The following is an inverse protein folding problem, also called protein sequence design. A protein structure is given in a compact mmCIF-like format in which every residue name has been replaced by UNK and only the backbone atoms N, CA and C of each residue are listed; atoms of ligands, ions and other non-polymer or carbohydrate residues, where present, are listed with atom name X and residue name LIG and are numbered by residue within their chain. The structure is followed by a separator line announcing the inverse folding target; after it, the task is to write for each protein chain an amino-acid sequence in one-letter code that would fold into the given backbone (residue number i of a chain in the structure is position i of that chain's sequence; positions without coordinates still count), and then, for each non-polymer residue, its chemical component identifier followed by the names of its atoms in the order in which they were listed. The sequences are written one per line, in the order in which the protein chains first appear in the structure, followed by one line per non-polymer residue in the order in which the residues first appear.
data_IF_341114843768
#
_entry.id   IF_341114843768
#
_cell.length_a   1.000
_cell.length_b   1.000
_cell.length_c   1.000
_cell.angle_alpha   90.00
_cell.angle_beta   90.00
_cell.angle_gamma   90.00
#
_symmetry.space_group_name_H-M   'P 1'
#
loop_
_entity.id
_entity.type
_entity.pdbx_description
1 polymer ?
#
# COMPACT_ATOMS: atom_id res chain seq x y z
N UNK A 1 -24.52 53.24 28.58
CA UNK A 1 -24.13 52.94 27.33
C UNK A 1 -23.03 52.55 26.64
N UNK A 2 -22.61 51.33 26.00
CA UNK A 2 -21.75 51.44 24.95
C UNK A 2 -21.90 51.55 23.98
N UNK A 3 -21.26 52.13 23.24
CA UNK A 3 -20.88 52.51 21.66
C UNK A 3 -20.55 51.37 20.95
N UNK A 4 -21.02 50.57 19.76
CA UNK A 4 -19.82 50.08 19.06
C UNK A 4 -19.46 50.48 18.03
N UNK A 5 -18.08 50.45 17.79
CA UNK A 5 -17.80 51.37 16.50
C UNK A 5 -17.34 50.24 15.39
N UNK A 6 -18.20 50.22 14.26
CA UNK A 6 -17.79 49.22 12.60
C UNK A 6 -17.52 50.01 12.01
N UNK A 7 -16.07 49.89 11.95
CA UNK A 7 -14.98 50.44 10.91
C UNK A 7 -13.58 50.05 10.69
N UNK A 8 -13.52 48.93 10.25
CA UNK A 8 -12.49 48.05 10.59
C UNK A 8 -12.58 47.24 9.63
N UNK A 9 -13.83 46.60 8.58
CA UNK A 9 -13.49 46.02 7.80
C UNK A 9 -13.88 46.50 6.38
N UNK A 10 -13.25 47.35 5.86
CA UNK A 10 -13.46 47.79 4.67
C UNK A 10 -12.05 48.20 3.29
N UNK A 11 -11.02 47.79 4.49
CA UNK A 11 -9.33 47.75 3.61
C UNK A 11 -9.24 46.46 3.18
N UNK A 12 -9.74 45.32 3.67
CA UNK A 12 -9.44 44.10 2.84
C UNK A 12 -9.91 43.80 1.47
N UNK A 13 -10.50 45.30 0.54
CA UNK A 13 -11.07 44.64 -0.61
C UNK A 13 -10.22 45.18 -1.89
N UNK A 14 -8.97 45.49 -1.27
CA UNK A 14 -8.07 45.43 -2.32
C UNK A 14 -7.58 44.59 -2.94
N UNK A 15 -7.56 43.66 -2.40
CA UNK A 15 -6.62 42.43 -3.45
C UNK A 15 -6.68 42.36 -4.96
N UNK A 16 -5.89 42.63 -5.22
CA UNK A 16 -5.47 42.95 -6.92
C UNK A 16 -6.07 41.32 -8.04
N UNK A 17 -7.17 42.13 -8.61
CA UNK A 17 -7.60 40.88 -9.92
C UNK A 17 -6.44 40.64 -10.62
N UNK A 18 -6.04 38.96 -10.34
CA UNK A 18 -5.24 38.16 -11.01
C UNK A 18 -5.72 38.24 -12.75
N UNK A 19 -4.94 38.20 -13.78
CA UNK A 19 -5.39 38.46 -14.72
C UNK A 19 -6.13 37.19 -15.78
N UNK A 20 -7.40 37.47 -15.88
CA UNK A 20 -8.36 36.26 -16.23
C UNK A 20 -8.08 35.92 -17.79
N UNK A 21 -7.94 34.36 -17.75
CA UNK A 21 -7.88 33.80 -19.11
C UNK A 21 -7.30 32.29 -19.12
N UNK A 22 -6.05 32.24 -17.91
CA UNK A 22 -5.16 31.29 -17.48
C UNK A 22 -5.70 30.50 -16.37
N UNK A 23 -6.52 28.87 -16.68
CA UNK A 23 -7.02 28.33 -15.55
C UNK A 23 -5.75 28.11 -14.29
N UNK A 24 -5.75 28.31 -13.13
CA UNK A 24 -4.41 28.04 -12.45
C UNK A 24 -4.02 26.81 -12.18
N UNK A 25 -4.69 25.81 -13.10
CA UNK A 25 -4.16 24.22 -13.46
C UNK A 25 -3.07 23.89 -14.59
N UNK A 26 -3.33 24.98 -15.12
CA UNK A 26 -2.29 25.38 -16.08
C UNK A 26 -0.84 25.80 -16.03
N UNK A 27 -0.83 26.38 -15.53
CA UNK A 27 0.31 27.23 -14.74
C UNK A 27 1.23 26.31 -14.29
N UNK A 28 0.28 26.10 -12.95
CA UNK A 28 1.07 24.48 -12.06
C UNK A 28 1.54 23.52 -12.81
N UNK A 29 1.48 23.58 -14.17
CA UNK A 29 2.12 22.03 -15.10
C UNK A 29 3.48 22.29 -15.42
N UNK A 30 3.87 23.77 -15.44
CA UNK A 30 5.34 24.58 -15.60
C UNK A 30 6.04 24.24 -14.57
N UNK A 31 5.63 23.82 -12.87
CA UNK A 31 6.26 24.01 -12.01
C UNK A 31 7.30 22.67 -12.01
N UNK A 32 8.73 22.86 -11.50
CA UNK A 32 9.65 21.69 -11.54
C UNK A 32 9.97 21.58 -10.41
N UNK A 33 10.99 20.50 -9.99
CA UNK A 33 11.65 20.16 -8.66
C UNK A 33 13.00 19.76 -9.06
N UNK A 34 13.97 20.80 -8.27
CA UNK A 34 14.93 19.63 -8.43
C UNK A 34 15.49 18.48 -7.23
N UNK A 35 15.58 17.31 -8.14
CA UNK A 35 15.92 15.91 -7.63
C UNK A 35 17.57 15.42 -8.27
N UNK A 36 17.99 14.74 -6.94
CA UNK A 36 18.89 13.88 -7.08
C UNK A 36 18.41 12.31 -7.46
N UNK A 37 19.55 11.53 -9.04
CA UNK A 37 19.06 10.77 -9.27
C UNK A 37 19.85 9.73 -8.27
N UNK A 38 19.50 8.85 -7.84
CA UNK A 38 19.91 7.76 -7.15
C UNK A 38 20.34 6.52 -8.20
N UNK A 39 19.32 6.02 -8.85
CA UNK A 39 19.43 5.09 -10.03
C UNK A 39 19.44 6.05 -11.22
N UNK A 40 19.93 5.09 -12.32
CA UNK A 40 20.06 5.44 -13.89
C UNK A 40 18.60 5.38 -14.37
N UNK A 41 17.52 6.41 -14.82
CA UNK A 41 16.54 6.68 -15.73
C UNK A 41 16.73 6.51 -16.74
N UNK A 42 16.39 5.80 -18.07
CA UNK A 42 15.78 6.08 -19.18
C UNK A 42 15.42 6.93 -19.21
N UNK A 43 15.84 8.33 -20.30
CA UNK A 43 14.92 9.47 -20.86
C UNK A 43 14.93 10.40 -20.00
N UNK A 44 15.79 10.22 -18.50
CA UNK A 44 15.59 11.53 -17.46
C UNK A 44 16.99 11.45 -16.99
N UNK A 45 18.00 10.65 -17.22
CA UNK A 45 19.32 10.88 -16.55
C UNK A 45 20.35 10.07 -15.35
N UNK A 46 21.30 10.14 -15.73
CA UNK A 46 22.12 9.47 -14.34
C UNK A 46 21.98 8.97 -13.05
N UNK A 47 22.80 8.25 -12.17
CA UNK A 47 22.97 8.09 -10.87
C UNK A 47 23.82 9.58 -10.68
N UNK A 48 23.24 10.00 -9.83
CA UNK A 48 24.13 11.40 -9.26
C UNK A 48 24.05 12.66 -9.19
N UNK A 49 23.38 12.60 -10.99
CA UNK A 49 22.79 13.67 -11.53
C UNK A 49 21.39 14.30 -10.82
N UNK A 50 21.45 15.61 -10.90
CA UNK A 50 20.66 16.82 -10.29
C UNK A 50 19.92 17.00 -11.61
N UNK A 51 18.39 16.57 -11.64
CA UNK A 51 17.84 16.97 -12.72
C UNK A 51 16.50 17.92 -12.43
N UNK A 52 16.07 18.70 -13.11
CA UNK A 52 14.40 19.37 -13.12
C UNK A 52 13.44 18.29 -12.96
N UNK A 53 12.87 17.76 -12.33
CA UNK A 53 11.63 17.12 -12.98
C UNK A 53 9.88 17.87 -12.42
N UNK A 54 9.34 17.17 -13.26
CA UNK A 54 8.20 17.25 -13.01
C UNK A 54 7.48 16.36 -11.52
N UNK A 55 6.81 16.97 -10.98
CA UNK A 55 6.27 16.47 -9.42
C UNK A 55 5.77 15.41 -9.16
N UNK A 56 4.74 14.84 -10.71
CA UNK A 56 4.21 13.45 -10.83
C UNK A 56 5.25 12.75 -11.44
N UNK A 57 6.27 13.08 -12.00
CA UNK A 57 7.29 11.84 -12.43
C UNK A 57 7.86 11.71 -11.21
N UNK A 58 8.42 12.41 -10.29
CA UNK A 58 9.04 12.62 -8.78
C UNK A 58 8.23 11.50 -8.37
N UNK A 59 7.00 11.70 -7.86
CA UNK A 59 6.19 10.93 -7.06
C UNK A 59 5.90 9.56 -7.63
N UNK A 60 5.43 9.38 -9.05
CA UNK A 60 4.79 7.88 -9.43
C UNK A 60 6.22 6.85 -9.95
N UNK A 61 7.22 7.91 -10.70
CA UNK A 61 8.78 6.77 -11.19
C UNK A 61 10.05 6.72 -10.81
N UNK A 62 10.58 8.05 -10.40
CA UNK A 62 11.40 8.56 -9.47
C UNK A 62 12.11 8.03 -8.09
N UNK A 63 11.37 8.98 -7.40
CA UNK A 63 11.04 8.28 -5.82
C UNK A 63 10.64 6.89 -4.97
N UNK A 64 9.71 6.53 -6.40
CA UNK A 64 9.55 4.31 -5.66
C UNK A 64 11.05 3.82 -5.87
N UNK A 65 11.08 3.08 -4.54
CA UNK A 65 12.43 2.56 -4.52
C UNK A 65 13.67 2.78 -4.59
N UNK A 66 13.04 3.92 -3.81
CA UNK A 66 14.46 4.78 -3.50
C UNK A 66 15.31 5.46 -4.90
N UNK A 67 14.82 5.49 -5.89
CA UNK A 67 15.02 5.74 -7.20
C UNK A 67 15.68 7.40 -7.32
N UNK A 68 15.55 8.55 -6.45
CA UNK A 68 16.03 9.79 -6.60
C UNK A 68 15.16 10.57 -4.76
N UNK A 69 16.17 11.24 -4.61
CA UNK A 69 16.25 12.62 -3.32
C UNK A 69 15.44 13.45 -3.73
N UNK A 70 14.61 14.50 -2.76
CA UNK A 70 14.34 15.67 -3.15
C UNK A 70 15.24 16.38 -2.83
N UNK A 71 15.85 17.82 -3.68
CA UNK A 71 16.56 18.76 -3.04
C UNK A 71 16.12 20.41 -3.17
N UNK A 72 14.84 19.70 -2.47
CA UNK A 72 14.24 21.07 -2.39
C UNK A 72 14.21 22.15 -1.05
N UNK A 73 14.76 21.66 0.09
CA UNK A 73 15.21 22.07 0.96
C UNK A 73 16.23 23.02 1.16
N UNK A 74 16.62 24.61 1.91
CA UNK A 74 17.65 25.00 1.97
C UNK A 74 18.51 24.25 2.78
N UNK A 75 19.85 23.94 1.79
CA UNK A 75 20.65 23.24 2.77
C UNK A 75 20.43 21.68 2.69
N UNK A 76 20.18 21.06 1.97
CA UNK A 76 20.08 19.27 1.87
C UNK A 76 21.49 19.18 0.97
N UNK A 77 22.19 18.53 1.03
CA UNK A 77 23.35 18.03 1.12
C UNK A 77 22.74 16.99 -0.21
N UNK A 78 23.84 16.65 -1.02
CA UNK A 78 23.39 15.81 -2.38
C UNK A 78 24.08 14.55 -1.30
N UNK A 79 23.07 13.37 -1.33
CA UNK A 79 23.47 11.76 -0.94
C UNK A 79 24.57 11.07 -1.66
N UNK A 80 24.85 11.08 -3.16
CA UNK A 80 26.30 11.15 -3.59
C UNK A 80 26.67 11.75 -4.27
N UNK A 81 27.95 11.48 -4.81
CA UNK A 81 28.07 13.06 -5.46
C UNK A 81 28.06 13.33 -6.45
N UNK A 82 28.15 14.44 -6.97
CA UNK A 82 27.31 14.88 -7.81
C UNK A 82 27.88 14.68 -9.56
N UNK A 83 27.07 14.15 -10.19
CA UNK A 83 27.97 13.81 -11.44
C UNK A 83 27.64 15.13 -12.67
N UNK A 84 28.21 15.75 -13.08
CA UNK A 84 28.02 16.86 -14.10
C UNK A 84 27.71 15.77 -15.49
N UNK A 85 26.97 16.52 -16.21
CA UNK A 85 26.40 15.95 -17.58
C UNK A 85 27.80 16.17 -18.51
N UNK A 86 28.41 16.91 -18.21
CA UNK A 86 29.89 17.50 -19.30
C UNK A 86 30.77 15.94 -19.24
N UNK A 87 30.89 15.40 -17.65
CA UNK A 87 31.02 14.26 -17.98
C UNK A 87 30.88 12.85 -18.95
N UNK A 88 29.99 13.09 -18.92
CA UNK A 88 29.16 11.81 -20.03
C UNK A 88 29.26 11.97 -21.64
N UNK A 89 30.60 11.17 -21.59
CA UNK A 89 30.61 10.72 -22.90
C UNK A 89 29.61 10.34 -23.65
N UNK A 90 28.99 10.76 -24.86
CA UNK A 90 28.00 10.04 -25.65
C UNK A 90 27.72 8.64 -26.03
N UNK A 91 27.49 8.01 -25.29
CA UNK A 91 26.99 6.61 -25.79
C UNK A 91 26.04 6.52 -26.63
N UNK A 92 26.23 6.20 -28.24
CA UNK A 92 25.17 6.40 -29.10
C UNK A 92 24.38 4.90 -28.92
N UNK A 93 22.99 5.43 -29.37
CA UNK A 93 21.82 4.34 -28.82
C UNK A 93 22.36 3.43 -29.75
N UNK A 94 22.60 2.26 -29.40
CA UNK A 94 22.50 0.80 -30.15
C UNK A 94 21.05 0.37 -30.43
N UNK A 95 21.33 0.92 -32.37
CA UNK A 95 19.39 0.85 -33.02
C UNK A 95 19.83 -0.64 -33.46
N UNK A 96 19.24 -1.33 -32.59
CA UNK A 96 18.53 -2.68 -33.52
C UNK A 96 17.67 -2.82 -34.04
N UNK A 97 17.82 -2.11 -35.87
CA UNK A 97 16.93 -2.11 -36.78
C UNK A 97 17.66 -3.50 -37.83
N UNK A 98 16.62 -3.36 -38.44
CA UNK A 98 16.76 -4.94 -39.62
C UNK A 98 16.38 -6.89 -38.77
N UNK A 99 15.48 -7.57 -39.56
CA UNK A 99 15.41 -7.13 -41.13
C UNK A 99 13.81 -7.99 -41.12
N UNK A 100 13.24 -8.03 -42.38
CA UNK A 100 11.97 -7.82 -42.83
C UNK A 100 12.15 -8.84 -44.01
N UNK A 101 11.34 -9.92 -44.24
CA UNK A 101 10.10 -10.47 -44.04
C UNK A 101 9.86 -11.60 -44.70
N UNK A 102 8.73 -12.33 -45.17
CA UNK A 102 7.32 -12.03 -45.56
C UNK A 102 6.41 -12.88 -45.45
N UNK A 103 4.78 -12.20 -45.07
CA UNK A 103 3.88 -12.85 -45.14
C UNK A 103 3.58 -14.22 -46.13
N UNK A 104 2.75 -15.50 -44.88
CA UNK A 104 1.57 -16.31 -45.87
C UNK A 104 0.74 -16.46 -44.21
N UNK A 105 -0.77 -16.08 -44.70
CA UNK A 105 -1.73 -16.14 -44.86
C UNK A 105 -2.45 -16.24 -42.85
N UNK A 106 -3.73 -15.36 -42.69
CA UNK A 106 -4.92 -15.55 -41.73
C UNK A 106 -5.37 -17.40 -42.29
N UNK A 107 -5.78 -17.95 -40.83
CA UNK A 107 -7.48 -18.26 -41.00
C UNK A 107 -7.80 -18.10 -39.37
N UNK A 108 -9.23 -16.98 -39.46
CA UNK A 108 -10.12 -17.09 -38.54
C UNK A 108 -9.92 -18.04 -36.82
N UNK A 109 -10.37 -16.74 -36.53
CA UNK A 109 -10.81 -16.89 -35.41
C UNK A 109 -11.93 -17.68 -35.20
N UNK A 110 -11.54 -19.23 -34.05
CA UNK A 110 -12.22 -19.92 -32.83
C UNK A 110 -12.02 -19.58 -31.82
N UNK A 111 -12.65 -18.48 -31.48
CA UNK A 111 -13.08 -18.37 -30.13
C UNK A 111 -13.70 -19.69 -29.27
N UNK A 112 -12.74 -20.42 -28.67
CA UNK A 112 -13.59 -21.55 -28.03
C UNK A 112 -14.68 -21.16 -27.03
N UNK A 113 -15.97 -21.44 -27.91
CA UNK A 113 -17.25 -21.29 -27.06
C UNK A 113 -16.80 -22.38 -25.54
N UNK A 114 -16.20 -21.86 -24.52
CA UNK A 114 -16.99 -22.67 -23.37
C UNK A 114 -18.05 -23.38 -23.15
N UNK A 115 -18.24 -24.48 -22.96
CA UNK A 115 -19.73 -25.05 -22.63
C UNK A 115 -20.20 -25.05 -21.34
N UNK A 116 -21.45 -24.49 -21.08
CA UNK A 116 -22.10 -24.08 -20.07
C UNK A 116 -21.57 -25.29 -18.99
N UNK A 117 -21.10 -26.52 -19.48
CA UNK A 117 -20.38 -27.37 -18.20
C UNK A 117 -18.89 -26.78 -17.90
N UNK A 118 -18.17 -26.47 -19.29
CA UNK A 118 -16.82 -26.21 -18.60
C UNK A 118 -16.98 -24.67 -17.87
N UNK A 119 -17.58 -23.53 -18.05
CA UNK A 119 -18.21 -22.20 -17.03
C UNK A 119 -18.62 -23.10 -15.62
N UNK A 120 -19.46 -23.74 -15.64
CA UNK A 120 -19.84 -24.40 -14.06
C UNK A 120 -18.79 -25.22 -13.57
N UNK A 121 -17.87 -25.68 -14.10
CA UNK A 121 -16.26 -26.67 -13.78
C UNK A 121 -14.84 -25.69 -13.49
N UNK A 122 -15.34 -23.96 -13.71
CA UNK A 122 -14.07 -22.93 -13.86
C UNK A 122 -14.57 -23.00 -12.13
N UNK A 123 -13.75 -23.93 -11.59
CA UNK A 123 -14.11 -24.01 -9.94
C UNK A 123 -13.33 -22.89 -9.28
N UNK A 124 -14.35 -22.00 -8.95
CA UNK A 124 -13.64 -20.84 -8.17
C UNK A 124 -12.55 -20.88 -7.00
N UNK A 125 -12.59 -21.91 -6.53
CA UNK A 125 -11.68 -22.05 -5.58
C UNK A 125 -10.03 -22.32 -6.07
N UNK A 126 -9.73 -22.66 -7.43
CA UNK A 126 -8.92 -22.64 -8.31
C UNK A 126 -8.45 -20.95 -8.46
N UNK A 127 -9.33 -20.24 -8.94
CA UNK A 127 -9.09 -18.59 -9.07
C UNK A 127 -8.42 -18.13 -7.67
N UNK A 128 -9.56 -18.40 -6.66
CA UNK A 128 -9.10 -18.07 -5.30
C UNK A 128 -7.37 -18.60 -4.82
N UNK A 129 -6.63 -19.56 -5.90
CA UNK A 129 -5.55 -20.36 -5.17
C UNK A 129 -4.57 -18.43 -4.88
N UNK A 130 -4.41 -17.71 -5.89
CA UNK A 130 -3.33 -16.53 -5.84
C UNK A 130 -3.67 -15.92 -5.28
N UNK A 131 -5.07 -15.42 -5.14
CA UNK A 131 -5.88 -14.33 -3.92
C UNK A 131 -5.70 -15.25 -2.29
N UNK A 132 -5.80 -16.34 -1.93
CA UNK A 132 -5.52 -17.26 -0.87
C UNK A 132 -4.52 -16.88 -0.66
N UNK A 133 -3.15 -17.48 -1.48
CA UNK A 133 -1.77 -16.78 -0.90
C UNK A 133 -1.57 -15.67 -0.94
N UNK A 134 -2.09 -14.56 -1.25
CA UNK A 134 -1.98 -13.68 -1.05
C UNK A 134 -2.83 -12.83 0.12
N UNK A 135 -4.10 -13.91 0.40
CA UNK A 135 -4.87 -13.51 2.21
C UNK A 135 -3.60 -13.53 2.59
N UNK A 136 -2.72 -15.01 2.92
CA UNK A 136 -2.28 -15.61 4.20
C UNK A 136 -0.94 -14.47 3.97
N UNK A 137 -0.45 -14.38 3.06
CA UNK A 137 0.61 -13.58 2.84
C UNK A 137 0.58 -11.93 3.59
N UNK A 138 -0.57 -11.89 3.61
CA UNK A 138 -1.38 -10.58 4.01
C UNK A 138 -1.58 -10.38 5.85
N UNK A 139 -1.40 -11.58 6.25
CA UNK A 139 -1.88 -12.20 7.67
C UNK A 139 -0.83 -11.68 8.63
N UNK A 140 -0.98 -10.26 9.39
CA UNK A 140 -0.15 -9.99 10.35
C UNK A 140 0.45 -10.98 11.03
N UNK A 141 1.75 -10.80 11.46
CA UNK A 141 2.35 -11.85 12.54
C UNK A 141 2.49 -11.67 13.28
N UNK A 142 1.74 -10.36 14.20
CA UNK A 142 1.87 -9.52 15.13
C UNK A 142 0.23 -8.88 15.07
N UNK A 143 -0.51 -9.36 16.27
CA UNK A 143 -1.59 -8.00 16.60
C UNK A 143 -1.06 -7.17 18.01
N UNK A 144 -1.76 -6.49 17.99
CA UNK A 144 -1.46 -5.86 19.70
C UNK A 144 -3.22 -4.81 20.19
N UNK A 145 -3.28 -5.34 21.26
CA UNK A 145 -4.75 -5.21 21.57
C UNK A 145 -4.43 -4.51 22.83
N UNK A 146 -4.72 -2.76 23.26
CA UNK A 146 -4.82 -2.00 24.16
C UNK A 146 -5.76 -2.13 24.95
N UNK A 147 -5.95 -2.56 26.03
CA UNK A 147 -7.69 -2.79 26.52
C UNK A 147 -7.04 -2.46 27.74
N UNK A 148 -8.35 -1.90 28.82
CA UNK A 148 -8.15 -1.37 30.65
C UNK A 148 -8.24 -3.22 31.37
N UNK A 149 -7.14 -2.98 31.93
CA UNK A 149 -7.50 -3.91 32.86
C UNK A 149 -7.07 -3.30 34.59
N UNK A 150 -7.68 -4.36 35.24
CA UNK A 150 -7.17 -4.18 37.15
C UNK A 150 -6.35 -5.65 37.20
N UNK A 151 -5.59 -5.32 38.06
CA UNK A 151 -4.50 -6.02 38.63
C UNK A 151 -4.41 -7.30 37.76
N UNK A 152 -3.85 -6.81 36.61
CA UNK A 152 -3.57 -8.17 35.29
C UNK A 152 -4.77 -8.45 34.37
N UNK A 153 -5.66 -8.48 35.33
CA UNK A 153 -7.30 -9.18 34.44
C UNK A 153 -7.68 -8.10 34.03
N UNK A 154 -8.19 -8.84 32.75
CA UNK A 154 -9.23 -7.68 31.77
C UNK A 154 -10.48 -7.39 32.05
N UNK A 155 -10.81 -5.65 32.15
CA UNK A 155 -12.25 -5.03 32.35
C UNK A 155 -13.28 -6.46 30.96
N UNK A 156 -12.81 -6.37 29.59
CA UNK A 156 -13.34 -7.04 29.10
C UNK A 156 -12.57 -7.58 28.33
N UNK A 157 -12.65 -9.19 28.36
CA UNK A 157 -12.24 -10.48 27.69
C UNK A 157 -12.48 -10.06 26.17
N UNK A 158 -11.12 -10.83 25.53
CA UNK A 158 -10.93 -10.73 23.93
C UNK A 158 -11.48 -12.44 23.79
N UNK A 159 -12.74 -12.57 22.91
CA UNK A 159 -12.76 -13.43 22.33
C UNK A 159 -12.63 -13.70 20.94
N UNK A 160 -12.08 -15.22 20.37
CA UNK A 160 -12.18 -15.10 19.16
C UNK A 160 -12.60 -14.24 18.10
N UNK A 161 -14.04 -14.02 18.22
CA UNK A 161 -15.27 -13.41 17.29
C UNK A 161 -14.41 -12.35 16.92
N UNK A 162 -13.39 -11.38 18.40
CA UNK A 162 -13.08 -10.09 18.12
C UNK A 162 -11.58 -10.11 17.71
N UNK A 163 -11.50 -11.12 17.51
CA UNK A 163 -9.74 -11.59 16.99
C UNK A 163 -9.55 -11.60 15.21
N UNK A 164 -10.94 -12.46 14.70
CA UNK A 164 -11.19 -12.53 13.63
C UNK A 164 -11.22 -11.30 12.86
N UNK A 165 -12.58 -10.56 13.39
CA UNK A 165 -13.17 -9.28 12.55
C UNK A 165 -12.03 -8.28 12.93
N UNK A 166 -10.84 -8.05 13.66
CA UNK A 166 -9.70 -7.08 13.72
C UNK A 166 -8.53 -7.82 12.21
N UNK A 167 -8.52 -9.27 12.48
CA UNK A 167 -7.51 -9.68 11.47
C UNK A 167 -8.18 -9.71 9.88
N UNK A 168 -9.84 -9.50 10.04
CA UNK A 168 -10.26 -9.17 8.87
C UNK A 168 -10.12 -7.82 7.77
N UNK A 169 -10.03 -7.15 9.08
CA UNK A 169 -10.16 -5.45 8.90
C UNK A 169 -8.51 -5.15 8.56
N UNK A 170 -7.26 -5.93 9.08
CA UNK A 170 -6.17 -5.68 8.37
C UNK A 170 -6.06 -5.88 7.24
N UNK A 171 -6.52 -7.32 7.19
CA UNK A 171 -6.25 -8.15 5.70
C UNK A 171 -6.92 -7.55 4.34
N UNK A 172 -8.06 -6.87 4.59
CA UNK A 172 -8.96 -6.01 3.67
C UNK A 172 -7.93 -4.52 3.74
N UNK A 173 -7.49 -3.70 4.40
CA UNK A 173 -6.71 -2.57 4.60
C UNK A 173 -5.74 -3.04 3.42
N UNK A 174 -5.01 -3.90 4.15
CA UNK A 174 -3.47 -4.43 3.50
C UNK A 174 -3.60 -4.94 2.02
N UNK A 175 -4.94 -5.56 1.53
CA UNK A 175 -5.25 -6.19 0.22
C UNK A 175 -5.94 -5.22 -1.02
N UNK A 176 -6.17 -3.67 -0.38
CA UNK A 176 -6.54 -2.69 -0.85
C UNK A 176 -6.68 -2.36 -2.60
N UNK A 177 -7.19 -3.35 -3.70
CA UNK A 177 -6.73 -3.66 -5.08
C UNK A 177 -6.30 -4.43 -5.77
N UNK A 178 -6.13 -6.00 -4.46
CA UNK A 178 -5.21 -6.75 -5.21
C UNK A 178 -6.47 -7.87 -5.10
N UNK A 179 -7.08 -7.91 -3.81
CA UNK A 179 -8.57 -8.82 -3.28
C UNK A 179 -9.24 -8.13 -3.35
N UNK A 180 -10.70 -8.67 -3.87
CA UNK A 180 -12.37 -7.90 -3.32
C UNK A 180 -12.16 -8.30 -1.62
N UNK A 181 -12.97 -7.60 -1.16
CA UNK A 181 -13.11 -7.62 0.64
C UNK A 181 -14.00 -8.76 0.98
N UNK A 182 -15.14 -9.54 -0.39
CA UNK A 182 -15.79 -10.38 -0.34
C UNK A 182 -14.78 -11.61 -0.30
N UNK A 183 -14.13 -11.83 -1.47
CA UNK A 183 -12.67 -12.91 -1.23
C UNK A 183 -12.12 -12.92 0.49
N UNK A 184 -11.40 -11.53 1.11
CA UNK A 184 -11.34 -11.58 2.44
C UNK A 184 -12.20 -12.39 3.40
N UNK A 185 -13.82 -12.04 3.89
CA UNK A 185 -14.48 -12.27 4.07
C UNK A 185 -14.59 -13.75 4.10
N UNK A 186 -14.89 -14.16 2.77
CA UNK A 186 -15.07 -15.68 2.71
C UNK A 186 -14.07 -16.70 2.78
N UNK A 187 -12.86 -16.14 2.81
CA UNK A 187 -11.68 -16.86 3.28
C UNK A 187 -11.77 -17.10 4.82
N UNK A 188 -11.97 -16.11 5.48
CA UNK A 188 -12.40 -16.54 6.64
C UNK A 188 -13.37 -16.56 7.51
N UNK A 189 -14.41 -16.97 6.72
CA UNK A 189 -15.84 -17.62 6.85
C UNK A 189 -16.03 -18.99 6.66
N UNK A 190 -14.78 -19.60 5.69
CA UNK A 190 -14.54 -20.80 5.07
C UNK A 190 -14.80 -22.24 6.12
N UNK A 191 -16.09 -22.81 6.33
CA UNK A 191 -15.83 -24.26 7.16
C UNK A 191 -14.52 -24.98 7.48
N UNK A 192 -13.43 -25.19 7.03
CA UNK A 192 -12.15 -25.29 7.43
C UNK A 192 -11.04 -24.80 8.05
N UNK A 193 -11.45 -22.98 7.89
CA UNK A 193 -10.43 -22.64 8.74
C UNK A 193 -10.68 -22.16 10.31
N UNK A 194 -10.68 -23.05 10.87
CA UNK A 194 -9.89 -23.21 12.28
C UNK A 194 -8.94 -22.68 13.26
N UNK A 195 -9.48 -21.03 13.62
CA UNK A 195 -8.98 -20.42 15.08
C UNK A 195 -8.66 -20.72 16.47
N UNK A 196 -6.99 -20.82 16.62
CA UNK A 196 -7.18 -21.24 18.02
C UNK A 196 -5.56 -20.82 18.48
N UNK A 197 -6.83 -20.27 19.63
CA UNK A 197 -5.65 -19.32 20.69
C UNK A 197 -4.73 -20.22 21.41
N UNK A 198 -3.85 -20.48 22.02
CA UNK A 198 -2.87 -21.10 22.77
C UNK A 198 -2.24 -19.69 23.36
N UNK A 199 -2.17 -20.42 24.98
CA UNK A 199 -1.10 -19.37 25.99
C UNK A 199 -0.08 -19.77 25.80
N UNK A 200 1.13 -19.25 26.88
CA UNK A 200 1.92 -19.75 27.33
C UNK A 200 2.74 -20.82 27.40
N UNK A 201 1.70 -21.90 27.93
CA UNK A 201 1.80 -23.09 28.22
C UNK A 201 1.50 -23.97 27.07
N UNK A 202 1.37 -23.37 26.41
CA UNK A 202 0.43 -24.06 24.86
C UNK A 202 -0.89 -24.58 24.95
N UNK A 203 -1.86 -24.86 26.04
CA UNK A 203 -2.86 -24.86 26.25
C UNK A 203 -3.38 -24.25 25.45
N UNK A 204 -4.93 -24.78 24.37
CA UNK A 204 -5.62 -24.09 24.13
C UNK A 204 -7.25 -23.24 24.85
N UNK A 205 -7.39 -22.13 24.36
CA UNK A 205 -7.96 -21.28 25.05
C UNK A 205 -9.45 -20.54 24.11
N UNK A 206 -10.78 -20.84 24.74
CA UNK A 206 -11.85 -19.78 23.48
C UNK A 206 -11.80 -17.94 23.93
N UNK A 207 -11.27 -17.76 25.02
CA UNK A 207 -10.96 -16.11 25.67
C UNK A 207 -9.98 -16.29 26.26
N UNK A 208 -9.44 -14.87 26.12
CA UNK A 208 -8.48 -14.16 26.70
C UNK A 208 -8.71 -13.31 28.12
N UNK A 209 -8.56 -13.69 29.25
CA UNK A 209 -9.06 -13.25 30.05
C UNK A 209 -7.89 -12.08 31.08
N UNK A 210 -6.60 -12.50 30.85
CA UNK A 210 -5.47 -11.51 31.31
C UNK A 210 -4.20 -10.96 30.14
N UNK A 211 -3.97 -9.66 31.16
CA UNK A 211 -2.89 -9.07 30.31
C UNK A 211 -1.75 -9.63 30.12
N UNK A 212 -0.94 -10.09 28.70
CA UNK A 212 -0.37 -11.11 28.57
C UNK A 212 0.47 -11.67 26.92
N UNK A 213 1.29 -12.32 26.53
CA UNK A 213 1.56 -12.45 25.21
C UNK A 213 0.70 -14.31 24.91
N UNK A 214 0.08 -14.33 23.57
CA UNK A 214 -0.49 -15.31 23.27
C UNK A 214 -0.27 -15.30 21.83
N UNK A 215 0.14 -17.23 21.45
CA UNK A 215 -0.21 -17.00 19.88
C UNK A 215 -1.65 -17.69 19.60
N UNK A 216 -1.82 -17.21 18.43
CA UNK A 216 -3.33 -17.82 17.59
C UNK A 216 -2.50 -18.10 16.16
N UNK A 217 -3.49 -19.18 16.35
CA UNK A 217 -2.48 -20.08 15.03
C UNK A 217 -4.26 -20.17 14.10
N UNK A 218 -3.97 -20.36 12.70
CA UNK A 218 -4.77 -20.24 11.60
C UNK A 218 -4.54 -21.81 11.08
N UNK A 219 -5.53 -22.36 11.39
CA UNK A 219 -5.09 -23.83 10.78
C UNK A 219 -6.37 -23.96 9.66
N UNK A 220 -6.19 -24.64 8.41
CA UNK A 220 -6.78 -25.25 7.21
C UNK A 220 -6.55 -26.46 7.74
N UNK A 221 -7.75 -27.57 8.05
CA UNK A 221 -7.60 -28.76 8.64
C UNK A 221 -6.73 -29.01 9.52
N UNK A 222 -5.93 -30.22 8.97
CA UNK A 222 -4.47 -30.15 9.92
C UNK A 222 -3.47 -29.22 9.81
N UNK A 223 -3.19 -28.18 8.76
CA UNK A 223 -2.06 -27.71 8.03
C UNK A 223 -2.16 -26.06 9.34
N UNK A 224 -0.72 -26.02 9.83
CA UNK A 224 -1.11 -24.36 10.08
C UNK A 224 -0.80 -23.37 9.23
N UNK A 225 -1.60 -22.50 8.79
CA UNK A 225 -1.42 -21.99 7.40
C UNK A 225 -0.57 -20.60 8.06
N UNK A 226 -0.59 -20.12 9.24
CA UNK A 226 -0.11 -18.56 9.69
C UNK A 226 -0.21 -18.93 11.24
N UNK A 227 0.93 -18.36 12.09
CA UNK A 227 1.04 -18.16 13.32
C UNK A 227 1.29 -16.89 13.59
N UNK A 228 -0.06 -16.22 14.61
CA UNK A 228 0.00 -14.62 15.23
C UNK A 228 0.23 -14.34 16.17
N UNK A 229 1.10 -13.18 16.69
CA UNK A 229 1.49 -13.26 18.05
C UNK A 229 0.70 -12.57 18.70
N UNK A 230 -0.38 -12.58 19.30
CA UNK A 230 -1.20 -11.63 19.94
C UNK A 230 -0.75 -10.78 21.40
N UNK A 231 -0.14 -9.55 21.63
CA UNK A 231 0.01 -8.50 22.77
C UNK A 231 -0.96 -7.90 23.26
N UNK A 232 -1.26 -8.78 24.60
CA UNK A 232 -2.33 -7.86 25.22
C UNK A 232 -2.21 -6.88 26.52
N UNK A 233 -1.99 -5.39 26.10
CA UNK A 233 -1.63 -4.37 26.77
C UNK A 233 -2.14 -3.74 27.75
N UNK A 234 -2.24 -3.49 29.18
CA UNK A 234 -2.77 -2.52 30.25
C UNK A 234 -2.71 -1.31 29.33
N UNK A 235 -4.02 -0.48 29.23
CA UNK A 235 -4.43 0.75 29.74
C UNK A 235 -4.79 1.20 30.52
N UNK A 236 -3.41 1.30 31.17
CA UNK A 236 -3.27 1.96 32.32
C UNK A 236 -4.19 3.33 32.56
N UNK A 237 -4.74 3.49 33.34
CA UNK A 237 -5.65 5.24 34.01
C UNK A 237 -4.13 5.85 34.60
N UNK A 238 -4.27 6.86 34.28
CA UNK A 238 -3.25 7.65 35.13
C UNK A 238 -3.91 8.55 35.66
#
# INVERSE_FOLDING_TARGET
MFKTTTSFTFNALKSETPKFGVRHSAQSKKNRISVQLLKDFHGVGVRGQIVQVKPSAMINRLHPRNGAVYLNIPGAKPVIPVVKPEDLKPVEPVITKTEEAPVVEEPQVQTPMLSLEDLISVDVTQLLGTERESIIASIPKKLIFVNESNAKVLKNPIDLSKIKSNLLKYTSKELDGIATQESVSTFFDDSELALTIKNKEGVDISVIESVGAYDVFVNEGERTLSTIRVFVNSKNEK
#
